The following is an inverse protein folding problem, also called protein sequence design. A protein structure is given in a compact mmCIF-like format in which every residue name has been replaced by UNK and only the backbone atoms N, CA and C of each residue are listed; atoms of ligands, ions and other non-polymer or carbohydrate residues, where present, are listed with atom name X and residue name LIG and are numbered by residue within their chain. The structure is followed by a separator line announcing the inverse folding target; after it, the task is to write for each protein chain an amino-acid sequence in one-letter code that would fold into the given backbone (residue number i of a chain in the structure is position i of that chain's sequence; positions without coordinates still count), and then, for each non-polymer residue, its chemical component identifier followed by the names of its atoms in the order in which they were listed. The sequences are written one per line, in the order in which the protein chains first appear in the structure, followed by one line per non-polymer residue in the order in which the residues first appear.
data_IF_657922288377
#
_entry.id   IF_657922288377
#
_cell.length_a   1.000
_cell.length_b   1.000
_cell.length_c   1.000
_cell.angle_alpha   90.00
_cell.angle_beta   90.00
_cell.angle_gamma   90.00
#
_symmetry.space_group_name_H-M   'P 1'
#
loop_
_entity.id
_entity.type
_entity.pdbx_description
1 polymer ?
#
# COMPACT_ATOMS: atom_id res chain seq x y z
N UNK A 1 11.97 -1.39 12.27
CA UNK A 1 11.19 -0.86 11.02
C UNK A 1 9.59 0.00 11.33
N UNK A 2 8.92 0.48 10.70
CA UNK A 2 7.45 0.55 10.51
C UNK A 2 6.66 1.40 9.53
N UNK A 3 5.72 0.86 8.71
CA UNK A 3 5.15 1.75 7.54
C UNK A 3 3.77 1.83 7.87
N UNK A 4 3.48 2.81 7.12
CA UNK A 4 2.10 3.26 7.13
C UNK A 4 1.73 3.47 5.62
N UNK A 5 0.35 3.36 5.54
CA UNK A 5 -0.55 3.50 4.33
C UNK A 5 -1.46 4.48 5.08
N UNK A 6 -1.58 5.53 3.93
CA UNK A 6 -2.57 6.72 4.03
C UNK A 6 -3.29 6.84 2.99
N UNK A 7 -4.65 6.60 3.11
CA UNK A 7 -5.42 6.98 1.58
C UNK A 7 -6.36 8.05 1.92
N UNK A 8 -6.04 9.11 0.69
CA UNK A 8 -7.39 10.31 1.11
C UNK A 8 -8.13 10.57 -0.18
N UNK A 9 -9.00 11.04 -0.05
CA UNK A 9 -10.01 11.07 -1.00
C UNK A 9 -10.55 12.76 -0.85
N UNK A 10 -9.63 12.96 -2.27
CA UNK A 10 -10.45 14.83 -2.15
C UNK A 10 -11.56 15.30 -2.51
N UNK A 11 -11.87 16.10 -2.63
CA UNK A 11 -13.26 16.86 -3.75
C UNK A 11 -12.43 17.01 -4.68
N UNK A 12 -13.31 16.91 -5.65
CA UNK A 12 -13.11 17.10 -7.32
C UNK A 12 -12.30 18.30 -7.31
N UNK A 13 -12.74 19.52 -7.01
CA UNK A 13 -12.38 20.82 -7.58
C UNK A 13 -11.00 21.01 -6.27
N UNK A 14 -10.63 20.32 -5.40
CA UNK A 14 -9.61 20.46 -4.66
C UNK A 14 -8.44 19.41 -5.70
N UNK A 15 -8.65 18.47 -6.09
CA UNK A 15 -7.65 17.00 -6.52
C UNK A 15 -6.04 17.46 -6.88
N UNK A 16 -6.39 18.36 -7.93
CA UNK A 16 -5.18 18.87 -8.18
C UNK A 16 -4.10 19.70 -7.43
N UNK A 17 -4.89 20.54 -6.42
CA UNK A 17 -4.00 21.22 -5.88
C UNK A 17 -3.65 20.37 -4.16
N UNK A 18 -3.94 19.78 -4.01
CA UNK A 18 -3.88 18.68 -2.76
C UNK A 18 -3.06 16.94 -3.03
N UNK A 19 -2.61 16.88 -4.97
CA UNK A 19 -1.91 16.35 -4.93
C UNK A 19 -0.37 16.98 -5.07
N UNK A 20 -1.14 18.24 -5.75
CA UNK A 20 0.73 19.09 -5.28
C UNK A 20 0.84 19.34 -3.97
N UNK A 21 0.22 19.64 -3.13
CA UNK A 21 0.58 19.55 -1.33
C UNK A 21 1.14 18.38 -1.00
N UNK A 22 0.74 17.22 -1.50
CA UNK A 22 1.22 16.20 -1.12
C UNK A 22 2.56 15.95 -1.95
N UNK A 23 3.01 15.98 -2.73
CA UNK A 23 4.46 15.87 -3.26
C UNK A 23 5.27 16.88 -2.54
N UNK A 24 4.41 17.96 -2.31
CA UNK A 24 5.66 19.23 -1.80
C UNK A 24 5.69 18.48 0.07
N UNK A 25 5.20 17.89 0.32
CA UNK A 25 4.87 17.23 2.21
C UNK A 25 6.09 16.11 1.47
N UNK A 26 6.12 15.38 0.77
CA UNK A 26 6.73 13.67 0.35
C UNK A 26 8.30 14.58 0.19
N UNK A 27 8.39 15.32 -0.25
CA UNK A 27 9.95 16.12 -0.83
C UNK A 27 10.48 16.52 0.44
N UNK A 28 9.70 17.13 1.35
CA UNK A 28 10.18 17.92 2.58
C UNK A 28 10.56 16.22 3.23
N UNK A 29 9.73 15.09 3.75
CA UNK A 29 9.63 14.14 4.29
C UNK A 29 10.46 13.30 4.38
N UNK A 30 11.47 13.62 2.83
CA UNK A 30 12.56 12.35 2.33
C UNK A 30 13.58 12.88 3.20
N UNK A 31 13.05 14.25 3.98
CA UNK A 31 14.71 14.78 4.34
C UNK A 31 15.00 14.38 5.77
N UNK A 32 14.09 13.67 6.38
CA UNK A 32 13.58 13.60 7.92
C UNK A 32 14.46 12.25 8.11
N UNK A 33 14.99 12.74 9.57
CA UNK A 33 15.58 11.91 10.17
C UNK A 33 14.57 10.82 10.90
N UNK A 34 14.96 9.63 10.25
CA UNK A 34 14.18 8.21 10.08
C UNK A 34 13.40 7.75 9.40
N UNK A 35 12.92 8.56 8.17
CA UNK A 35 12.24 8.10 7.00
C UNK A 35 13.12 7.24 5.51
N UNK A 36 12.89 6.20 5.67
CA UNK A 36 13.73 5.44 4.53
C UNK A 36 12.67 5.46 3.31
N UNK A 37 11.20 5.56 3.52
CA UNK A 37 10.69 5.26 2.10
C UNK A 37 9.31 6.77 1.85
N UNK A 38 9.06 7.00 0.81
CA UNK A 38 8.32 7.86 0.75
C UNK A 38 7.51 7.74 -0.45
N UNK A 39 6.27 7.28 -1.08
CA UNK A 39 6.04 7.71 -2.28
C UNK A 39 4.04 7.61 -2.18
N UNK A 40 3.91 8.81 -3.14
CA UNK A 40 2.36 9.63 -3.31
C UNK A 40 2.38 8.93 -4.75
N UNK A 41 0.66 8.22 -4.38
CA UNK A 41 0.44 7.97 -5.36
C UNK A 41 -1.22 7.96 -5.76
N UNK A 42 -1.67 8.27 -7.08
CA UNK A 42 -3.12 8.16 -7.34
C UNK A 42 -3.71 7.22 -8.10
N UNK A 43 -5.05 7.17 -7.57
CA UNK A 43 -6.00 5.81 -7.94
C UNK A 43 -6.13 5.90 -10.13
N UNK A 44 -5.61 4.60 -10.22
CA UNK A 44 -6.19 4.76 -11.94
C UNK A 44 -7.71 4.81 -11.82
N UNK A 45 -8.96 4.31 -10.93
CA UNK A 45 -10.61 4.42 -11.62
C UNK A 45 -10.48 5.74 -10.84
N UNK A 46 -10.15 6.57 -9.51
CA UNK A 46 -10.35 8.05 -9.42
C UNK A 46 -9.31 8.60 -9.15
N UNK A 47 -9.61 9.86 -10.01
CA UNK A 47 -8.29 10.66 -9.83
C UNK A 47 -7.98 11.61 -8.90
N UNK A 48 -9.15 11.39 -7.44
CA UNK A 48 -10.17 12.18 -6.48
C UNK A 48 -9.10 11.43 -5.27
N UNK A 49 -8.61 10.03 -5.23
CA UNK A 49 -7.95 9.29 -4.21
C UNK A 49 -6.58 9.40 -4.66
N UNK A 50 -5.81 9.54 -3.57
CA UNK A 50 -4.69 9.27 -3.43
C UNK A 50 -4.05 8.16 -2.50
N UNK A 51 -3.18 7.62 -2.25
CA UNK A 51 -2.07 6.80 -1.11
C UNK A 51 -0.69 7.61 -0.85
N UNK A 52 -0.61 7.65 0.21
CA UNK A 52 0.68 7.99 0.34
C UNK A 52 0.94 6.86 1.51
N UNK A 53 2.47 5.71 1.00
CA UNK A 53 3.20 4.39 1.28
C UNK A 53 4.38 5.44 2.00
N UNK A 54 5.01 5.04 3.52
CA UNK A 54 5.62 5.09 3.52
C UNK A 54 6.58 4.13 4.82
N UNK A 55 8.16 4.33 5.10
CA UNK A 55 8.52 3.48 5.85
C UNK A 55 9.54 4.58 6.79
N UNK A 56 9.22 4.19 8.31
CA UNK A 56 10.23 5.01 9.34
C UNK A 56 10.67 3.86 10.34
N UNK A 57 12.10 4.31 10.48
CA UNK A 57 12.81 3.33 11.51
C UNK A 57 12.22 2.85 12.61
N UNK A 58 10.96 3.75 13.20
CA UNK A 58 10.25 3.63 14.31
C UNK A 58 9.35 4.27 14.38
N UNK A 59 8.24 4.11 15.49
CA UNK A 59 7.35 4.82 16.09
C UNK A 59 7.64 6.40 16.11
N UNK A 60 8.89 6.31 17.28
CA UNK A 60 9.03 7.86 17.53
C UNK A 60 9.20 8.76 16.06
N UNK A 61 9.87 7.95 15.07
CA UNK A 61 10.12 9.02 13.57
C UNK A 61 8.44 9.17 12.85
N UNK A 62 7.75 8.27 13.48
CA UNK A 62 6.23 9.09 12.81
C UNK A 62 6.01 10.37 13.99
N UNK A 63 5.69 9.63 14.96
CA UNK A 63 5.49 10.77 15.96
C UNK A 63 6.52 12.14 15.61
N UNK A 64 7.60 11.97 15.63
CA UNK A 64 8.01 13.40 15.07
C UNK A 64 7.72 14.06 13.76
N UNK A 65 7.32 12.80 12.50
CA UNK A 65 6.57 13.52 11.46
C UNK A 65 5.35 14.22 11.61
N UNK A 66 4.46 13.60 12.36
CA UNK A 66 3.45 14.38 12.55
C UNK A 66 3.31 15.81 12.75
N UNK A 67 4.60 16.29 13.59
CA UNK A 67 4.73 17.48 13.89
C UNK A 67 5.59 18.69 13.10
N UNK A 68 6.21 18.22 11.78
CA UNK A 68 6.78 19.02 10.84
C UNK A 68 5.70 19.59 10.27
N UNK A 69 6.21 20.49 9.82
CA UNK A 69 5.59 21.68 9.65
C UNK A 69 4.51 21.52 7.95
N UNK A 70 4.93 20.75 7.49
CA UNK A 70 4.69 20.25 6.16
C UNK A 70 3.60 19.34 6.51
N UNK A 71 3.54 18.27 6.98
CA UNK A 71 2.68 17.72 7.65
C UNK A 71 1.67 18.49 8.73
N UNK A 72 1.65 18.85 9.78
CA UNK A 72 0.60 20.41 9.51
C UNK A 72 -0.06 21.11 8.96
N UNK A 73 0.70 21.24 7.52
CA UNK A 73 0.12 22.09 6.60
C UNK A 73 -0.67 21.25 5.40
N UNK A 74 -0.23 20.13 5.19
CA UNK A 74 -0.95 18.48 5.13
C UNK A 74 -2.51 19.15 5.71
N UNK A 75 -2.42 18.39 6.77
CA UNK A 75 -3.43 18.24 7.92
C UNK A 75 -4.58 19.48 7.86
N UNK A 76 -3.48 20.84 8.03
CA UNK A 76 -4.75 21.75 7.75
C UNK A 76 -5.61 21.76 6.19
N UNK A 77 -5.03 21.84 5.08
CA UNK A 77 -5.56 21.90 3.73
C UNK A 77 -6.18 20.54 3.65
N UNK A 78 -6.30 19.48 4.62
CA UNK A 78 -6.84 18.17 4.67
C UNK A 78 -8.45 18.57 5.31
N UNK A 79 -8.48 19.83 6.06
CA UNK A 79 -9.78 19.89 6.40
C UNK A 79 -10.71 20.64 5.32
N UNK A 80 -10.31 21.28 3.89
CA UNK A 80 -11.18 21.86 3.44
C UNK A 80 -11.13 20.94 1.91
N UNK A 81 -9.86 20.31 2.25
CA UNK A 81 -9.61 19.44 0.63
C UNK A 81 -10.10 18.53 0.37
N UNK A 82 -10.44 17.46 1.64
CA UNK A 82 -10.92 16.00 1.53
C UNK A 82 -12.78 15.74 1.44
N UNK A 83 -12.72 15.40 0.81
CA UNK A 83 -14.18 14.81 0.84
C UNK A 83 -14.69 13.47 1.96
N UNK A 84 -13.96 13.38 2.88
CA UNK A 84 -13.79 12.14 4.21
C UNK A 84 -12.50 12.30 4.85
N UNK A 85 -12.63 12.21 6.08
CA UNK A 85 -11.48 12.00 6.66
C UNK A 85 -10.49 10.86 6.28
N UNK A 86 -9.09 11.05 5.99
CA UNK A 86 -7.92 10.14 5.44
C UNK A 86 -8.33 8.74 6.09
N UNK A 87 -8.05 7.46 5.49
CA UNK A 87 -7.71 6.66 6.46
C UNK A 87 -6.61 6.01 6.65
N UNK A 88 -6.04 5.61 8.02
CA UNK A 88 -5.01 5.48 7.91
C UNK A 88 -4.34 4.24 8.98
N UNK A 89 -3.92 3.60 7.88
CA UNK A 89 -3.43 1.81 8.10
C UNK A 89 -1.72 2.04 8.87
N UNK A 90 -1.61 1.99 10.20
CA UNK A 90 -0.54 1.62 10.97
C UNK A 90 -0.04 0.16 10.60
N UNK A 91 1.46 0.00 9.98
CA UNK A 91 1.46 -0.97 9.45
C UNK A 91 2.64 -2.13 10.60
N UNK A 92 1.73 -3.05 10.77
CA UNK A 92 2.98 -4.21 11.44
C UNK A 92 3.18 -5.51 10.59
N UNK A 93 4.65 -5.47 10.28
CA UNK A 93 5.66 -6.60 9.60
C UNK A 93 5.09 -8.16 9.66
N UNK A 94 4.95 -8.78 8.40
CA UNK A 94 4.35 -10.47 8.45
C UNK A 94 5.61 -11.00 8.05
N UNK A 95 5.68 -12.47 7.94
CA UNK A 95 7.00 -13.45 7.36
C UNK A 95 6.13 -13.46 5.93
N UNK A 96 7.29 -13.34 4.92
CA UNK A 96 8.35 -12.74 4.78
C UNK A 96 8.60 -11.29 4.96
N UNK A 97 9.70 -10.99 5.93
CA UNK A 97 9.70 -9.34 5.80
C UNK A 97 9.80 -8.65 4.82
N UNK A 98 9.50 -7.17 4.86
CA UNK A 98 9.59 -6.32 3.37
C UNK A 98 10.95 -6.61 2.78
N UNK A 99 10.75 -6.56 1.75
CA UNK A 99 12.20 -7.01 0.38
C UNK A 99 11.67 -5.52 -0.33
N UNK A 100 13.35 -5.11 -0.21
CA UNK A 100 13.25 -4.34 -1.45
C UNK A 100 14.90 -4.02 -1.86
N UNK A 101 15.05 -5.05 -2.26
CA UNK A 101 16.05 -6.11 -2.77
C UNK A 101 16.06 -5.87 -4.30
N UNK A 102 14.95 -5.58 -5.20
CA UNK A 102 14.89 -5.23 -6.21
C UNK A 102 14.15 -3.80 -6.95
N UNK A 103 14.52 -3.46 -8.01
CA UNK A 103 14.02 -1.88 -8.63
C UNK A 103 13.31 -2.40 -9.92
N UNK A 104 12.41 -1.13 -10.10
CA UNK A 104 11.89 -1.33 -11.61
C UNK A 104 13.67 -0.63 -12.73
N UNK A 105 12.91 -1.56 -13.91
CA UNK A 105 13.86 -1.12 -14.83
C UNK A 105 12.93 0.30 -15.64
N UNK A 106 14.37 0.92 -16.59
CA UNK A 106 14.14 2.39 -17.05
C UNK A 106 12.97 2.12 -17.97
N UNK A 107 12.55 0.88 -18.66
CA UNK A 107 11.74 0.92 -19.83
C UNK A 107 10.16 0.36 -18.94
N UNK A 108 10.40 0.08 -18.01
CA UNK A 108 9.10 -0.65 -17.01
C UNK A 108 7.92 -0.19 -17.33
N UNK A 109 6.49 -0.92 -17.33
CA UNK A 109 5.71 0.16 -17.03
C UNK A 109 4.45 -0.12 -16.06
N UNK A 110 5.23 0.14 -14.94
CA UNK A 110 4.91 -0.18 -13.45
C UNK A 110 3.33 -0.47 -13.36
N UNK A 111 3.12 -1.80 -12.69
CA UNK A 111 1.67 -2.08 -12.57
C UNK A 111 1.92 -2.28 -10.64
N UNK A 112 1.54 -1.68 -10.20
CA UNK A 112 1.42 -0.96 -9.03
C UNK A 112 -0.34 -1.58 -7.68
N UNK A 113 -0.37 -2.17 -7.19
CA UNK A 113 -1.58 -2.37 -6.28
C UNK A 113 -0.99 -2.31 -4.64
N UNK A 114 -2.34 -1.44 -3.91
CA UNK A 114 -2.60 -1.51 -2.59
C UNK A 114 -3.51 -2.35 -2.20
N UNK A 115 -3.58 -3.88 -2.03
CA UNK A 115 -4.86 -4.43 -1.78
C UNK A 115 -4.88 -4.72 -0.25
N UNK A 116 -5.90 -3.98 0.04
CA UNK A 116 -6.24 -3.56 1.96
C UNK A 116 -7.59 -4.22 2.12
N UNK A 117 -7.75 -5.21 2.83
CA UNK A 117 -9.01 -6.31 2.86
C UNK A 117 -9.47 -6.31 4.11
N UNK A 118 -10.57 -6.89 4.02
CA UNK A 118 -11.24 -7.22 5.33
C UNK A 118 -11.80 -8.37 5.72
N UNK A 119 -11.83 -9.30 6.37
CA UNK A 119 -12.02 -10.83 6.48
C UNK A 119 -12.55 -11.15 7.55
N UNK A 120 -12.44 -12.60 7.96
CA UNK A 120 -13.21 -12.96 9.14
C UNK A 120 -11.76 -13.57 10.21
N UNK A 121 -11.73 -12.66 11.12
CA UNK A 121 -10.55 -12.91 12.03
C UNK A 121 -10.44 -14.36 12.68
N UNK A 122 -10.85 -15.13 12.37
CA UNK A 122 -10.96 -17.02 12.80
C UNK A 122 -10.45 -17.51 11.65
N UNK A 123 -10.18 -16.87 10.50
CA UNK A 123 -8.94 -17.71 9.20
C UNK A 123 -7.85 -16.70 9.44
N UNK A 124 -7.44 -15.76 10.38
CA UNK A 124 -6.27 -15.31 10.49
C UNK A 124 -4.80 -15.41 10.20
N UNK A 125 -5.20 -17.24 11.32
CA UNK A 125 -3.49 -17.75 10.97
C UNK A 125 -3.90 -18.14 9.50
N UNK A 126 -4.38 -18.65 9.34
CA UNK A 126 -4.58 -19.48 7.72
C UNK A 126 -4.06 -18.66 6.76
N UNK A 127 -4.88 -17.48 6.91
CA UNK A 127 -4.46 -16.40 5.67
C UNK A 127 -2.87 -15.84 5.77
N UNK A 128 -2.53 -15.62 6.99
CA UNK A 128 -1.01 -15.87 7.65
C UNK A 128 0.04 -16.34 6.98
N UNK A 129 -0.01 -17.63 6.96
CA UNK A 129 0.27 -18.71 6.71
C UNK A 129 0.06 -18.86 4.94
N UNK A 130 -0.98 -18.83 4.68
CA UNK A 130 -0.76 -18.95 3.10
C UNK A 130 -0.01 -17.86 2.21
N UNK A 131 -0.12 -16.32 2.70
CA UNK A 131 0.47 -15.61 2.13
C UNK A 131 2.48 -15.73 2.44
N UNK A 132 2.56 -15.96 3.28
CA UNK A 132 3.87 -17.02 3.88
C UNK A 132 4.48 -17.40 2.13
N UNK A 133 3.66 -18.22 1.91
CA UNK A 133 4.00 -18.95 0.84
C UNK A 133 3.76 -18.33 -0.73
N UNK A 134 3.06 -17.69 -0.40
CA UNK A 134 2.79 -17.05 -1.88
C UNK A 134 3.84 -16.35 -2.19
N UNK A 135 4.06 -15.43 -1.19
CA UNK A 135 4.86 -14.24 -1.22
C UNK A 135 6.52 -15.16 -1.74
N UNK A 136 6.74 -16.01 -0.51
CA UNK A 136 8.04 -16.35 -0.62
C UNK A 136 8.20 -16.90 -2.21
N UNK A 137 6.90 -17.77 -2.47
CA UNK A 137 7.18 -18.38 -4.28
C UNK A 137 6.98 -17.54 -5.18
N UNK A 138 6.62 -16.18 -5.01
CA UNK A 138 6.39 -14.88 -5.60
C UNK A 138 7.33 -14.44 -5.88
N UNK A 139 8.30 -14.09 -4.83
CA UNK A 139 9.34 -13.45 -5.27
C UNK A 139 10.46 -14.04 -5.66
N UNK A 140 10.59 -15.27 -5.59
CA UNK A 140 11.94 -16.24 -6.05
C UNK A 140 11.25 -16.94 -7.67
N UNK A 141 10.10 -17.00 -7.87
CA UNK A 141 9.78 -17.61 -9.25
C UNK A 141 9.55 -16.80 -9.94
N UNK A 142 8.69 -15.20 -9.98
CA UNK A 142 8.12 -14.88 -10.87
C UNK A 142 9.22 -13.20 -11.20
N UNK A 143 9.75 -13.08 -12.56
CA UNK A 143 10.97 -11.92 -12.52
C UNK A 143 10.30 -10.63 -12.94
N UNK A 144 8.80 -10.70 -12.61
CA UNK A 144 8.03 -9.61 -13.29
C UNK A 144 7.39 -8.81 -11.85
N UNK A 145 7.38 -9.83 -10.92
CA UNK A 145 8.04 -9.41 -9.26
C UNK A 145 8.70 -8.06 -8.76
N UNK A 146 8.62 -7.04 -8.86
CA UNK A 146 9.85 -5.81 -8.07
C UNK A 146 9.42 -6.10 -6.38
N UNK A 147 8.09 -5.74 -5.59
CA UNK A 147 7.99 -6.07 -4.55
C UNK A 147 6.33 -7.03 -4.36
N UNK A 148 6.42 -7.94 -3.65
CA UNK A 148 5.05 -7.78 -2.54
C UNK A 148 5.41 -8.22 -1.34
N UNK A 149 5.07 -7.45 -0.67
CA UNK A 149 4.81 -7.16 0.99
C UNK A 149 2.91 -7.64 1.62
N UNK A 150 3.25 -8.25 2.76
CA UNK A 150 1.83 -8.47 3.69
C UNK A 150 1.71 -7.62 5.02
N UNK A 151 1.16 -7.05 5.06
CA UNK A 151 1.11 -6.53 6.52
C UNK A 151 0.02 -6.58 7.51
N UNK A 152 0.39 -6.66 8.61
CA UNK A 152 -0.75 -6.32 9.40
C UNK A 152 -1.18 -5.36 9.98
N UNK A 153 -2.78 -4.77 10.07
CA UNK A 153 -2.59 -3.51 10.91
C UNK A 153 -2.99 -3.44 12.09
N UNK A 154 -2.40 -2.53 12.58
CA UNK A 154 -2.02 -2.47 13.97
C UNK A 154 -3.56 -1.76 14.41
N UNK A 155 -4.39 -2.71 15.57
CA UNK A 155 -5.77 -2.40 16.46
C UNK A 155 -6.89 -3.26 15.52
N UNK A 156 -6.29 -3.60 14.11
CA UNK A 156 -7.60 -4.33 13.33
C UNK A 156 -6.62 -5.69 12.84
N UNK A 157 -7.76 -6.69 14.01
CA UNK A 157 -7.59 -8.14 13.31
C UNK A 157 -8.25 -8.82 12.71
N UNK A 158 -9.41 -8.09 11.75
CA UNK A 158 -9.92 -7.94 10.95
C UNK A 158 -9.24 -8.05 9.34
N UNK A 159 -8.23 -6.77 9.35
CA UNK A 159 -7.65 -6.31 8.39
C UNK A 159 -6.08 -6.53 7.84
N UNK A 160 -6.02 -6.88 6.72
CA UNK A 160 -4.81 -6.62 6.30
C UNK A 160 -4.86 -5.96 4.90
N UNK A 161 -2.94 -5.78 4.87
CA UNK A 161 -2.37 -4.92 3.64
C UNK A 161 -1.71 -5.36 2.64
N UNK A 162 -2.00 -5.20 1.51
CA UNK A 162 -0.91 -5.59 0.81
C UNK A 162 -0.27 -4.80 -0.33
N UNK A 163 0.44 -4.66 -0.35
CA UNK A 163 1.69 -3.91 -1.40
C UNK A 163 2.61 -4.84 -2.57
N UNK A 164 2.18 -4.15 -3.61
CA UNK A 164 2.38 -4.85 -4.38
C UNK A 164 3.18 -3.82 -6.28
N UNK A 165 4.55 -4.02 -6.24
CA UNK A 165 5.09 -3.79 -7.26
C UNK A 165 5.54 -4.37 -8.40
N UNK A 166 4.75 -4.43 -9.79
CA UNK A 166 5.49 -5.29 -10.85
C UNK A 166 5.83 -4.64 -12.09
N UNK A 167 6.90 -4.93 -12.72
CA UNK A 167 7.11 -4.43 -13.90
C UNK A 167 6.02 -4.09 -14.97
N UNK A 168 5.27 -4.90 -15.27
CA UNK A 168 3.90 -4.69 -15.74
C UNK A 168 2.57 -4.94 -15.76
N UNK A 169 1.86 -4.80 -16.07
CA UNK A 169 0.38 -5.24 -15.69
C UNK A 169 0.11 -7.16 -16.11
N UNK A 170 0.92 -7.54 -17.18
CA UNK A 170 0.45 -8.67 -17.81
C UNK A 170 1.28 -9.61 -16.31
N UNK A 171 2.52 -9.34 -16.20
CA UNK A 171 2.91 -10.06 -15.09
C UNK A 171 1.81 -10.33 -13.85
N UNK A 172 1.22 -9.56 -13.59
CA UNK A 172 -0.49 -9.98 -12.93
C UNK A 172 -1.45 -10.76 -13.73
N UNK A 173 -1.66 -10.35 -14.70
CA UNK A 173 -3.12 -11.07 -14.97
C UNK A 173 -2.50 -12.12 -15.89
N UNK A 174 -1.69 -12.58 -16.58
CA UNK A 174 -1.07 -13.31 -17.51
C UNK A 174 -0.31 -14.56 -16.48
N UNK A 175 0.02 -14.00 -15.56
CA UNK A 175 1.16 -14.88 -14.72
C UNK A 175 0.63 -15.43 -13.28
N UNK A 176 1.05 -14.01 -12.77
CA UNK A 176 1.19 -14.11 -11.35
C UNK A 176 -0.44 -15.21 -10.63
N UNK A 177 -1.41 -14.28 -11.10
CA UNK A 177 -2.95 -14.84 -10.83
C UNK A 177 -3.19 -16.34 -11.46
N UNK A 178 -2.08 -17.12 -12.35
CA UNK A 178 -2.08 -18.53 -12.42
C UNK A 178 -1.45 -19.20 -12.04
N UNK A 179 -0.24 -18.69 -11.13
CA UNK A 179 0.18 -19.53 -10.05
C UNK A 179 -0.62 -20.43 -9.27
N UNK A 180 -0.15 -21.63 -8.47
CA UNK A 180 -0.76 -22.72 -8.10
C UNK A 180 -0.96 -21.98 -6.63
N UNK A 181 0.09 -21.34 -6.06
CA UNK A 181 -0.21 -20.55 -4.84
C UNK A 181 -1.08 -19.47 -4.83
N UNK A 182 -0.55 -18.41 -5.83
CA UNK A 182 -1.87 -17.49 -5.94
C UNK A 182 -3.24 -17.74 -6.34
N UNK A 183 -3.55 -18.77 -6.83
CA UNK A 183 -4.43 -19.60 -7.02
C UNK A 183 -5.35 -19.88 -5.43
N UNK A 184 -4.45 -20.72 -5.12
CA UNK A 184 -4.73 -21.04 -3.59
C UNK A 184 -5.31 -19.90 -2.55
N UNK A 185 -4.69 -19.05 -2.57
CA UNK A 185 -4.99 -17.66 -1.33
C UNK A 185 -5.98 -17.57 -2.28
N UNK A 186 -6.15 -16.94 -3.79
CA UNK A 186 -7.76 -16.62 -4.29
C UNK A 186 -9.25 -17.20 -3.43
N UNK A 187 -8.56 -18.55 -3.76
CA UNK A 187 -9.68 -19.31 -3.20
C UNK A 187 -10.24 -19.44 -1.70
N UNK A 188 -8.50 -19.38 -0.46
CA UNK A 188 -8.75 -19.07 0.20
C UNK A 188 -9.78 -17.34 0.47
N UNK A 189 -9.46 -16.73 -0.08
CA UNK A 189 -10.24 -15.29 0.23
C UNK A 189 -11.75 -15.01 -0.63
N UNK A 190 -11.83 -15.34 -1.43
CA UNK A 190 -13.39 -15.71 -1.61
C UNK A 190 -14.15 -16.74 -0.69
N UNK A 191 -13.54 -17.43 -0.02
CA UNK A 191 -14.26 -17.65 1.32
C UNK A 191 -14.46 -16.63 2.77
N UNK A 192 -13.10 -15.81 2.78
CA UNK A 192 -13.11 -15.70 3.65
C UNK A 192 -13.10 -13.86 4.04
N UNK A 193 -13.20 -13.24 2.88
CA UNK A 193 -13.41 -12.09 2.40
C UNK A 193 -14.54 -11.86 2.80
N UNK A 194 -14.98 -10.26 3.16
CA UNK A 194 -15.64 -9.49 3.73
C UNK A 194 -16.25 -8.59 2.43
N UNK A 195 -17.13 -9.29 1.30
CA UNK A 195 -17.41 -9.05 0.18
C UNK A 195 -16.50 -9.28 -1.01
N UNK A 196 -16.45 -8.39 -2.04
CA UNK A 196 -15.82 -8.75 -3.49
C UNK A 196 -14.36 -8.34 -3.32
N UNK A 197 -13.51 -9.39 -3.73
CA UNK A 197 -11.90 -8.87 -3.55
C UNK A 197 -11.39 -7.53 -4.06
N UNK A 198 -12.38 -7.52 -5.45
CA UNK A 198 -12.09 -6.59 -6.27
C UNK A 198 -12.33 -4.71 -5.90
N UNK A 199 -13.36 -4.54 -4.92
CA UNK A 199 -13.24 -3.68 -4.31
C UNK A 199 -12.31 -3.29 -3.16
N UNK A 200 -11.58 -4.22 -2.75
CA UNK A 200 -10.51 -3.78 -1.49
C UNK A 200 -8.98 -3.37 -2.47
N UNK A 201 -8.82 -3.95 -4.28
CA UNK A 201 -8.25 -3.63 -4.72
C UNK A 201 -7.57 -2.19 -5.60
N UNK A 202 -6.48 -1.65 -5.09
CA UNK A 202 -6.45 -0.17 -5.67
C UNK A 202 -5.74 -0.11 -6.85
N UNK A 203 -5.37 -0.15 -8.01
CA UNK A 203 -4.32 0.26 -8.59
C UNK A 203 -4.15 1.04 -8.79
N UNK A 204 -2.95 1.60 -8.66
CA UNK A 204 -2.45 3.42 -8.53
C UNK A 204 -1.23 3.74 -9.43
N UNK A 205 -1.09 4.79 -9.55
CA UNK A 205 0.25 5.56 -10.80
C UNK A 205 1.19 5.78 -9.39
N UNK A 206 2.27 6.10 -9.46
CA UNK A 206 3.37 7.12 -8.05
C UNK A 206 3.29 8.35 -9.53
N UNK A 207 3.06 9.48 -8.21
CA UNK A 207 3.04 10.82 -8.86
C UNK A 207 4.03 11.72 -8.59
#
# INVERSE_FOLDING_TARGET
MKSTIVKFTAKPEHATSFAATLKEAQAATQKEAGNHEIKVFVSKSDANVFFVYERWSDKAAIESHDKEPHTQKLMQIGQTALATAPDFYFLGDTNPLPDRSKSANEDDELFIIFFIFKFDPTYRKQILTQFEDHITNTRKEEEGNILFDLYTVDGQEDTLAVYEYWRKESDVWDIHFNQPYAMKTGKLLEETVDGDLKQYMNFVTEI
#
